data_IF_502483507819
#
_entry.id   IF_502483507819
#
_cell.length_a   1.000
_cell.length_b   1.000
_cell.length_c   1.000
_cell.angle_alpha   90.00
_cell.angle_beta   90.00
_cell.angle_gamma   90.00
#
_symmetry.space_group_name_H-M   'P 1'
#
loop_
_entity.id
_entity.type
_entity.pdbx_description
1 polymer ?
#
# COMPACT_ATOMS: atom_id res chain seq x y z
N UNK A 1 -7.54 22.83 14.70
CA UNK A 1 -8.28 21.50 14.72
C UNK A 1 -7.98 21.56 16.09
N UNK A 2 -8.79 21.25 17.00
CA UNK A 2 -8.77 20.85 18.58
C UNK A 2 -7.71 19.56 18.54
N UNK A 3 -7.07 19.22 19.76
CA UNK A 3 -6.14 18.36 20.02
C UNK A 3 -6.97 16.74 19.40
N UNK A 4 -8.14 17.09 20.62
CA UNK A 4 -8.83 15.73 20.35
C UNK A 4 -9.13 15.69 19.04
N UNK A 5 -9.10 15.91 18.01
CA UNK A 5 -9.30 15.64 17.03
C UNK A 5 -8.47 15.55 16.29
N UNK A 6 -7.28 15.59 16.50
CA UNK A 6 -5.89 15.38 16.03
C UNK A 6 -5.53 14.27 16.43
N UNK A 7 -5.51 13.90 17.71
CA UNK A 7 -5.43 12.76 18.58
C UNK A 7 -6.23 11.24 17.83
N UNK A 8 -7.15 11.65 17.87
CA UNK A 8 -8.51 10.71 16.68
C UNK A 8 -7.76 10.56 15.83
N UNK A 9 -7.70 11.10 14.96
CA UNK A 9 -7.27 10.91 13.62
C UNK A 9 -5.95 9.97 13.47
N UNK A 10 -4.96 10.62 14.61
CA UNK A 10 -3.72 9.95 14.77
C UNK A 10 -3.83 8.32 15.14
N UNK A 11 -4.82 8.44 16.18
CA UNK A 11 -5.12 6.94 16.54
C UNK A 11 -5.82 6.30 15.21
N UNK A 12 -6.73 6.48 14.70
CA UNK A 12 -7.70 5.99 13.61
C UNK A 12 -6.79 5.27 12.60
N UNK A 13 -5.68 6.52 12.07
CA UNK A 13 -5.04 5.95 10.98
C UNK A 13 -3.96 5.14 11.55
N UNK A 14 -3.16 4.92 12.76
CA UNK A 14 -2.27 3.76 13.21
C UNK A 14 -2.87 2.67 13.21
N UNK A 15 -4.42 2.71 13.37
CA UNK A 15 -5.07 1.61 13.76
C UNK A 15 -5.42 0.99 11.83
N UNK A 16 -5.45 1.47 11.28
CA UNK A 16 -5.79 1.41 9.78
C UNK A 16 -4.52 0.73 9.25
N UNK A 17 -3.51 1.19 9.77
CA UNK A 17 -2.05 0.71 9.17
C UNK A 17 -2.19 -0.77 9.27
N UNK A 18 -2.84 -0.95 11.30
CA UNK A 18 -2.09 -2.68 11.52
C UNK A 18 -3.66 -3.28 10.64
N UNK A 19 -4.41 -2.69 10.38
CA UNK A 19 -5.32 -3.61 9.88
C UNK A 19 -5.05 -4.16 8.75
N UNK A 20 -4.30 -2.95 7.60
CA UNK A 20 -3.64 -3.26 6.53
C UNK A 20 -2.21 -4.99 7.06
N UNK A 21 -1.68 -4.32 7.86
CA UNK A 21 -0.82 -5.62 7.80
C UNK A 21 -1.66 -6.74 8.64
N UNK A 22 -2.19 -7.16 9.87
CA UNK A 22 -3.55 -8.17 9.34
C UNK A 22 -3.89 -8.48 8.41
N UNK A 23 -4.53 -7.88 7.39
CA UNK A 23 -4.85 -8.35 6.11
C UNK A 23 -3.82 -8.92 5.28
N UNK A 24 -2.80 -8.41 5.81
CA UNK A 24 -1.57 -9.05 4.70
C UNK A 24 -1.04 -10.24 5.21
N UNK A 25 -1.17 -10.39 6.59
CA UNK A 25 -0.99 -11.62 7.18
C UNK A 25 -1.72 -13.11 6.74
N UNK A 26 -3.11 -12.67 6.90
CA UNK A 26 -4.39 -13.68 6.84
C UNK A 26 -4.37 -14.04 5.53
N UNK A 27 -3.78 -12.83 4.56
CA UNK A 27 -4.38 -13.56 3.14
C UNK A 27 -3.28 -15.12 2.63
N UNK A 28 -4.35 -15.71 2.38
CA UNK A 28 -3.64 -17.41 1.94
C UNK A 28 -3.12 -17.05 0.33
N UNK A 29 -2.26 -17.86 0.59
CA UNK A 29 -1.21 -17.98 -1.08
C UNK A 29 -1.66 -18.08 -1.96
N UNK A 30 -2.90 -18.64 -2.10
CA UNK A 30 -4.13 -19.17 -3.32
C UNK A 30 -4.97 -17.77 -3.82
N UNK A 31 -4.95 -17.11 -2.99
CA UNK A 31 -5.75 -15.98 -2.67
C UNK A 31 -5.20 -14.33 -3.60
N UNK A 32 -3.50 -14.79 -3.05
CA UNK A 32 -2.19 -13.36 -3.16
C UNK A 32 -2.45 -12.61 -5.00
N UNK A 33 -3.03 -13.17 -5.84
CA UNK A 33 -3.07 -13.23 -7.10
C UNK A 33 -4.77 -13.21 -7.47
N UNK A 34 -5.48 -13.17 -6.53
CA UNK A 34 -7.24 -13.48 -7.02
C UNK A 34 -7.63 -11.75 -7.31
N UNK A 35 -8.88 -11.68 -7.88
CA UNK A 35 -9.25 -10.23 -8.39
C UNK A 35 -10.04 -9.86 -6.72
N UNK A 36 -10.05 -9.00 -6.06
CA UNK A 36 -10.94 -8.74 -5.25
C UNK A 36 -12.33 -8.02 -5.66
N UNK A 37 -12.37 -7.72 -6.83
CA UNK A 37 -13.70 -7.41 -7.41
C UNK A 37 -13.61 -7.71 -9.00
N UNK A 38 -14.88 -7.68 -9.86
CA UNK A 38 -14.10 -7.93 -11.27
C UNK A 38 -13.93 -7.13 -12.47
N UNK A 39 -13.48 -7.37 -13.32
CA UNK A 39 -13.41 -6.94 -14.46
C UNK A 39 -12.33 -5.97 -14.57
N UNK A 40 -11.11 -5.83 -14.23
CA UNK A 40 -9.76 -4.83 -13.91
C UNK A 40 -9.21 -5.98 -14.38
N UNK A 41 -8.08 -5.28 -15.15
CA UNK A 41 -6.87 -6.27 -16.03
C UNK A 41 -5.57 -6.57 -14.74
N UNK A 42 -5.85 -6.79 -13.97
CA UNK A 42 -4.95 -7.11 -12.57
C UNK A 42 -4.67 -6.12 -11.65
N UNK A 43 -5.40 -5.00 -11.65
CA UNK A 43 -5.47 -3.72 -10.87
C UNK A 43 -6.82 -4.01 -9.27
N UNK A 44 -7.22 -5.02 -9.09
CA UNK A 44 -8.14 -5.73 -8.26
C UNK A 44 -7.18 -6.86 -7.77
N UNK A 45 -6.05 -7.17 -8.09
CA UNK A 45 -5.47 -8.64 -7.44
C UNK A 45 -5.31 -8.08 -5.92
N UNK A 46 -5.47 -8.96 -4.91
CA UNK A 46 -5.03 -8.85 -3.48
C UNK A 46 -3.93 -8.01 -3.48
N UNK A 47 -2.54 -8.49 -4.09
CA UNK A 47 -1.52 -7.92 -3.96
C UNK A 47 -1.26 -6.48 -4.54
N UNK A 48 -1.68 -6.15 -5.66
CA UNK A 48 -1.80 -4.89 -6.40
C UNK A 48 -2.58 -4.26 -5.46
N UNK A 49 -3.72 -4.12 -4.99
CA UNK A 49 -4.24 -3.19 -4.25
C UNK A 49 -3.51 -2.90 -2.58
N UNK A 50 -3.41 -3.99 -2.27
CA UNK A 50 -2.30 -3.88 -1.42
C UNK A 50 -1.14 -3.42 -1.33
N UNK A 51 -0.25 -3.19 -2.66
CA UNK A 51 0.83 -2.37 -2.86
C UNK A 51 0.33 -0.77 -3.14
N UNK A 52 -0.68 -0.62 -3.99
CA UNK A 52 -1.16 0.76 -4.46
C UNK A 52 -1.58 1.36 -3.23
N UNK A 53 -2.33 1.01 -1.86
CA UNK A 53 -2.22 1.19 -0.69
C UNK A 53 -1.23 2.12 0.20
N UNK A 54 0.07 1.23 0.21
CA UNK A 54 1.39 0.83 0.59
C UNK A 54 2.05 2.02 -0.26
N UNK A 55 2.12 2.48 -1.43
CA UNK A 55 2.64 3.34 -2.17
C UNK A 55 2.07 4.84 -1.96
N UNK A 56 0.48 4.52 -1.78
CA UNK A 56 -0.11 6.16 -1.56
C UNK A 56 0.27 6.61 -0.21
N UNK A 57 0.20 5.40 0.45
CA UNK A 57 0.99 5.98 2.24
C UNK A 57 1.86 6.72 2.36
N UNK A 58 2.78 5.81 1.62
CA UNK A 58 4.90 6.34 1.94
C UNK A 58 4.10 7.89 1.20
N UNK A 59 3.88 7.74 -0.13
CA UNK A 59 4.04 9.24 -0.75
C UNK A 59 3.31 10.25 -0.24
N UNK A 60 1.92 9.89 0.70
CA UNK A 60 1.36 10.85 1.39
C UNK A 60 1.94 11.46 2.74
N UNK A 61 2.66 10.38 3.44
CA UNK A 61 3.40 10.66 4.71
C UNK A 61 4.96 11.73 4.34
N UNK A 62 5.50 11.06 2.89
CA UNK A 62 6.63 11.92 2.65
C UNK A 62 6.29 13.47 2.16
N UNK A 63 4.78 13.74 1.86
CA UNK A 63 4.37 15.57 2.05
C UNK A 63 4.25 16.12 0.25
N UNK A 64 5.64 15.29 -0.20
CA UNK A 64 5.45 15.90 -1.71
C UNK A 64 5.95 14.40 -2.78
N UNK A 65 5.92 15.01 -4.05
CA UNK A 65 5.64 13.80 -4.97
C UNK A 65 7.30 14.24 -5.46
N UNK A 66 7.45 15.57 -5.51
CA UNK A 66 8.90 15.98 -5.88
C UNK A 66 10.32 15.45 -4.87
N UNK A 67 10.70 14.10 -5.79
CA UNK A 67 12.24 13.43 -4.89
C UNK A 67 11.47 12.53 -3.88
N UNK A 68 10.29 11.83 -4.12
CA UNK A 68 9.85 10.20 -3.76
C UNK A 68 10.31 9.49 -4.35
N UNK A 69 10.82 8.66 -3.17
CA UNK A 69 11.12 7.48 -4.01
C UNK A 69 10.64 6.16 -3.05
N UNK A 70 9.82 4.96 -3.61
CA UNK A 70 9.51 4.04 -2.68
C UNK A 70 10.90 3.52 -2.32
N UNK A 71 10.92 2.50 -1.35
CA UNK A 71 12.18 1.42 -1.10
C UNK A 71 12.32 0.79 -1.68
N UNK A 72 13.15 0.20 -2.33
CA UNK A 72 14.08 -1.10 -3.12
C UNK A 72 12.74 -2.36 -2.83
N UNK A 73 12.27 -3.19 -3.55
CA UNK A 73 12.45 -3.08 -5.18
C UNK A 73 11.42 -2.24 -5.59
N UNK A 74 10.63 -1.97 -4.94
CA UNK A 74 9.59 -0.83 -5.69
C UNK A 74 9.83 0.21 -6.52
N UNK A 75 9.26 0.81 -7.54
CA UNK A 75 9.45 1.85 -8.37
C UNK A 75 8.16 2.63 -8.71
N UNK A 76 8.08 3.80 -9.59
CA UNK A 76 7.44 4.80 -9.74
C UNK A 76 6.24 4.23 -10.44
N UNK A 77 6.01 2.98 -10.83
CA UNK A 77 4.48 2.86 -11.51
C UNK A 77 3.54 3.49 -11.02
N UNK A 78 3.34 3.69 -9.93
CA UNK A 78 2.16 4.01 -9.49
C UNK A 78 2.11 5.30 -10.26
N UNK A 79 2.74 6.33 -10.50
CA UNK A 79 2.62 7.58 -10.83
C UNK A 79 2.98 7.84 -12.70
N UNK A 80 2.99 6.56 -13.03
CA UNK A 80 2.93 6.55 -14.84
C UNK A 80 1.62 6.68 -15.09
N UNK A 81 1.52 8.13 -15.57
CA UNK A 81 -0.37 8.27 -16.51
C UNK A 81 -0.76 7.21 -17.55
N UNK A 82 0.50 6.63 -17.87
CA UNK A 82 -0.65 5.44 -19.00
C UNK A 82 -1.75 4.17 -17.71
N UNK A 83 -1.24 4.59 -16.07
CA UNK A 83 -2.05 3.52 -15.84
C UNK A 83 -1.36 1.79 -15.76
N UNK A 84 -0.23 1.61 -15.42
CA UNK A 84 0.83 0.57 -15.60
C UNK A 84 0.95 -0.38 -14.29
N UNK A 85 0.69 -1.62 -14.55
CA UNK A 85 1.09 -2.65 -13.42
C UNK A 85 2.34 -2.72 -13.27
N UNK A 86 2.90 -2.87 -12.43
CA UNK A 86 4.58 -2.98 -12.03
C UNK A 86 4.99 -4.65 -12.88
N UNK A 87 6.43 -4.54 -13.25
CA UNK A 87 6.41 -5.87 -13.95
C UNK A 87 6.60 -7.06 -13.30
N UNK A 88 6.12 -7.14 -12.30
CA UNK A 88 5.75 -8.54 -11.58
C UNK A 88 4.92 -8.23 -10.20
N UNK A 89 4.38 -9.18 -9.63
CA UNK A 89 3.48 -9.24 -8.62
C UNK A 89 4.89 -9.82 -7.16
N UNK A 90 4.29 -8.40 -6.33
CA UNK A 90 5.53 -8.44 -5.52
C UNK A 90 4.61 -10.01 -4.10
N UNK A 91 5.97 -10.28 -3.44
CA UNK A 91 5.50 -11.17 -2.62
C UNK A 91 4.93 -10.75 -0.84
N UNK A 92 4.42 -11.75 -0.26
CA UNK A 92 3.97 -11.28 0.75
C UNK A 92 5.07 -10.49 1.87
N UNK A 93 6.13 -10.80 1.70
CA UNK A 93 7.23 -10.56 2.60
C UNK A 93 7.37 -9.17 2.01
N UNK A 94 7.73 -8.56 1.11
CA UNK A 94 8.58 -7.35 0.50
C UNK A 94 6.91 -6.16 0.94
N UNK A 95 5.80 -7.14 0.45
CA UNK A 95 4.42 -5.84 1.00
C UNK A 95 5.02 -5.67 2.51
N UNK A 96 4.79 -6.69 3.39
CA UNK A 96 5.09 -6.46 5.05
C UNK A 96 6.34 -5.92 4.99
N UNK A 97 7.10 -5.34 4.45
CA UNK A 97 8.48 -4.86 4.32
C UNK A 97 8.47 -3.17 4.12
N UNK A 98 7.60 -3.16 2.92
CA UNK A 98 7.36 -1.77 2.96
C UNK A 98 6.13 -1.18 3.79
N UNK A 99 5.21 -1.95 4.10
CA UNK A 99 4.78 -1.19 5.15
C UNK A 99 5.48 -1.14 6.75
N UNK A 100 6.09 -2.02 6.97
CA UNK A 100 7.36 -1.65 7.99
C UNK A 100 8.05 -0.15 8.13
N UNK A 101 8.05 0.02 6.48
CA UNK A 101 8.88 1.68 6.33
C UNK A 101 8.21 2.61 6.50
N UNK A 102 6.80 2.11 5.90
CA UNK A 102 5.77 3.28 6.54
C UNK A 102 5.44 3.93 7.81
N UNK A 103 6.04 2.85 8.81
CA UNK A 103 5.70 3.28 10.45
C UNK A 103 7.30 3.95 11.09
N UNK A 104 8.18 4.45 10.11
CA UNK A 104 9.17 5.26 10.78
C UNK A 104 8.56 7.18 11.66
#
# INVERSE_FOLDING_TARGET
>A
MNELWKDSVWQQFGAAIDMLDNTLVDCPTELWQAAVWPNDAGFSDFWYVSYHTLFFLDLYLSGAVEGFLPPDPFTLDELDPAGVLPPRVYTKVELRTYLAHCRH
#
